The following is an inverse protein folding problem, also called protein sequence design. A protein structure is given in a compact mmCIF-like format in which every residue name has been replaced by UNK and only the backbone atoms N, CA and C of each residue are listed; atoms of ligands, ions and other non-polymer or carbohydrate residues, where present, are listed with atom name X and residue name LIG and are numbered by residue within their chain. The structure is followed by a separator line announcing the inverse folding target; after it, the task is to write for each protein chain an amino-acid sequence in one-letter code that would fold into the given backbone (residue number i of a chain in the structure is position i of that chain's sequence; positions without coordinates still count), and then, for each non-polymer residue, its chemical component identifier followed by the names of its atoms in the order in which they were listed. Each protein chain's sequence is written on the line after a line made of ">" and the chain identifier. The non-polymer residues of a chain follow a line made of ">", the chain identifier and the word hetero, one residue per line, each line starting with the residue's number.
data_IF_121397023521
#
_entry.id   IF_121397023521
#
_cell.length_a   1.000
_cell.length_b   1.000
_cell.length_c   1.000
_cell.angle_alpha   90.00
_cell.angle_beta   90.00
_cell.angle_gamma   90.00
#
_symmetry.space_group_name_H-M   'P 1'
#
loop_
_entity.id
_entity.type
_entity.pdbx_description
1 polymer ?
#
# COMPACT_ATOMS: atom_id res chain seq x y z
N UNK A 1 26.41 18.16 2.50
CA UNK A 1 25.50 17.04 2.43
C UNK A 1 24.61 17.37 1.95
N UNK A 2 23.94 16.64 0.32
CA UNK A 2 23.29 17.48 -0.29
C UNK A 2 21.49 17.05 -0.18
N UNK A 3 20.47 17.80 -0.52
CA UNK A 3 18.96 17.55 -0.12
C UNK A 3 18.67 15.88 -0.01
N UNK A 4 18.86 15.26 -1.11
CA UNK A 4 18.67 13.83 -1.42
C UNK A 4 19.44 12.90 -0.82
N UNK A 5 20.56 13.12 -0.35
CA UNK A 5 21.41 12.16 0.81
C UNK A 5 20.91 12.40 2.23
N UNK A 6 20.28 13.14 2.26
CA UNK A 6 19.78 13.58 3.69
C UNK A 6 18.55 12.72 3.75
N UNK A 7 17.98 12.89 2.58
CA UNK A 7 16.36 12.22 2.70
C UNK A 7 16.08 10.92 2.15
N UNK A 8 17.46 10.29 1.57
CA UNK A 8 17.51 8.67 1.75
C UNK A 8 18.20 8.14 3.07
N UNK A 9 18.91 8.85 3.67
CA UNK A 9 19.68 8.38 4.83
C UNK A 9 17.79 8.52 5.81
N UNK A 10 17.35 9.55 5.73
CA UNK A 10 16.32 9.57 6.63
C UNK A 10 15.23 8.73 6.43
N UNK A 11 14.81 8.23 5.18
CA UNK A 11 14.46 7.00 4.52
C UNK A 11 14.84 5.78 5.13
N UNK A 12 16.18 5.24 5.20
CA UNK A 12 16.78 4.08 5.48
C UNK A 12 16.74 4.12 7.04
N UNK A 13 16.96 4.83 7.47
CA UNK A 13 16.46 4.96 9.37
C UNK A 13 15.34 4.53 9.71
N UNK A 14 14.28 5.93 8.88
CA UNK A 14 13.20 5.30 9.40
C UNK A 14 12.16 4.06 9.11
N UNK A 15 12.94 3.15 8.09
CA UNK A 15 12.50 1.61 8.30
C UNK A 15 13.19 0.28 9.20
N UNK A 16 14.22 1.64 10.04
CA UNK A 16 14.40 0.66 10.93
C UNK A 16 13.32 0.70 11.72
N UNK A 17 12.64 1.86 12.43
CA UNK A 17 11.56 1.73 13.36
C UNK A 17 10.23 0.31 13.70
N UNK A 18 10.25 0.54 11.80
CA UNK A 18 9.05 -0.55 11.22
C UNK A 18 8.14 0.29 10.89
N UNK A 19 7.39 -0.68 10.27
CA UNK A 19 5.57 -0.13 9.60
C UNK A 19 4.92 0.55 10.96
N UNK A 20 4.11 1.53 11.11
CA UNK A 20 3.36 1.93 11.14
C UNK A 20 1.80 1.27 10.88
N UNK A 21 1.30 0.61 11.96
CA UNK A 21 -0.04 -0.11 11.24
C UNK A 21 -0.96 0.36 11.63
N UNK A 22 -2.39 -0.11 11.47
CA UNK A 22 -3.55 0.09 12.36
C UNK A 22 -3.25 -0.64 13.73
N UNK A 23 -3.90 -0.09 14.90
CA UNK A 23 -4.49 -0.64 16.21
C UNK A 23 -5.36 -1.68 15.93
N UNK A 24 -5.64 -2.47 17.12
CA UNK A 24 -6.90 -3.73 17.45
C UNK A 24 -8.21 -2.78 17.19
N UNK A 25 -7.88 -1.63 17.72
CA UNK A 25 -9.32 -0.98 18.51
C UNK A 25 -9.78 -0.11 17.26
N UNK A 26 -8.32 0.69 16.14
CA UNK A 26 -9.02 1.08 14.95
C UNK A 26 -9.74 0.03 14.02
N UNK A 27 -8.90 -1.62 13.47
CA UNK A 27 -9.45 -2.22 12.97
C UNK A 27 -10.51 -2.68 13.52
N UNK A 28 -11.24 -2.89 14.80
CA UNK A 28 -12.53 -2.90 15.55
C UNK A 28 -13.19 -4.47 14.24
N UNK A 29 -12.84 -5.52 14.58
CA UNK A 29 -12.65 -6.75 14.19
C UNK A 29 -14.15 -7.41 14.30
N UNK A 30 -14.97 -6.41 16.03
CA UNK A 30 -16.24 -7.08 16.04
C UNK A 30 -17.05 -6.74 14.69
N UNK A 31 -17.03 -5.11 14.75
CA UNK A 31 -17.85 -4.58 13.50
C UNK A 31 -17.60 -4.55 11.94
N UNK A 32 -16.48 -5.13 11.92
CA UNK A 32 -15.58 -4.92 11.08
C UNK A 32 -14.80 -6.56 10.69
N UNK A 33 -15.75 -7.79 10.78
CA UNK A 33 -14.98 -9.13 10.33
C UNK A 33 -14.11 -9.32 9.35
N UNK A 34 -12.68 -9.90 9.39
CA UNK A 34 -11.63 -9.77 8.86
C UNK A 34 -12.35 -11.12 7.38
N UNK A 35 -11.63 -11.26 6.13
CA UNK A 35 -12.24 -11.65 5.00
C UNK A 35 -10.50 -11.98 4.58
N UNK A 36 -10.35 -13.60 4.25
CA UNK A 36 -9.32 -14.51 4.18
C UNK A 36 -9.41 -14.29 2.36
N UNK A 37 -8.84 -14.38 1.63
CA UNK A 37 -8.42 -15.17 0.49
C UNK A 37 -7.22 -15.78 -0.06
N UNK A 38 -7.24 -16.10 -1.01
CA UNK A 38 -6.26 -16.95 -1.33
C UNK A 38 -6.44 -16.99 -3.24
N UNK A 39 -5.58 -17.01 -4.31
CA UNK A 39 -4.23 -16.44 -4.14
C UNK A 39 -3.79 -14.81 -3.62
N UNK A 40 -3.34 -14.06 -2.70
CA UNK A 40 -2.61 -13.20 -2.52
C UNK A 40 -3.18 -12.17 -3.55
N UNK A 41 -3.87 -10.79 -3.46
CA UNK A 41 -4.47 -9.78 -4.03
C UNK A 41 -2.86 -8.86 -4.54
N UNK A 42 -2.58 -8.63 -6.16
CA UNK A 42 -1.47 -7.94 -5.68
C UNK A 42 -1.95 -6.12 -5.90
N UNK A 43 -1.35 -5.32 -5.19
CA UNK A 43 -1.31 -3.72 -4.42
C UNK A 43 -0.42 -3.09 -4.49
N UNK A 44 -0.78 -2.22 -4.83
CA UNK A 44 -0.08 -1.15 -4.61
C UNK A 44 -0.46 -0.13 -3.20
N UNK A 45 0.06 0.16 -2.07
CA UNK A 45 -0.18 -0.06 -1.03
C UNK A 45 0.60 1.90 -0.19
N UNK A 46 -0.12 2.10 0.19
CA UNK A 46 0.60 3.78 1.12
C UNK A 46 0.92 3.32 2.97
N UNK A 47 2.19 2.58 2.74
CA UNK A 47 2.96 1.84 4.36
C UNK A 47 3.22 3.94 5.08
N UNK A 48 3.07 3.74 6.40
CA UNK A 48 3.58 4.63 6.93
C UNK A 48 4.74 4.10 8.39
N UNK A 49 5.84 4.64 8.14
CA UNK A 49 6.84 4.80 9.40
C UNK A 49 6.72 5.95 10.29
N UNK A 50 7.84 6.05 11.28
CA UNK A 50 7.45 6.72 12.47
C UNK A 50 8.03 8.75 11.52
N UNK A 51 9.07 8.55 10.37
CA UNK A 51 9.35 10.15 10.09
C UNK A 51 9.07 10.06 8.52
N UNK A 52 8.42 9.09 8.33
CA UNK A 52 8.23 9.04 6.02
C UNK A 52 6.77 8.11 5.75
N UNK A 53 6.33 8.37 4.79
CA UNK A 53 5.65 7.34 4.02
C UNK A 53 6.13 6.99 2.62
N UNK A 54 6.09 5.17 2.34
CA UNK A 54 6.51 4.89 1.55
C UNK A 54 5.19 4.17 0.71
N UNK A 55 5.37 4.16 -1.08
CA UNK A 55 4.55 3.23 -1.75
C UNK A 55 4.83 1.85 -1.97
N UNK A 56 4.61 0.71 -1.42
CA UNK A 56 5.45 -0.20 -1.40
C UNK A 56 4.37 -1.73 -2.64
N UNK A 57 4.84 -2.08 -3.24
CA UNK A 57 4.31 -3.14 -3.98
C UNK A 57 4.48 -4.51 -3.14
N UNK A 58 3.02 -4.92 -3.13
CA UNK A 58 2.55 -5.83 -2.50
C UNK A 58 1.41 -6.87 -1.98
N UNK A 59 0.80 -7.77 -1.28
CA UNK A 59 -0.03 -8.33 -1.62
C UNK A 59 -1.07 -8.41 -0.49
N UNK A 60 -2.42 -8.41 -0.84
CA UNK A 60 -3.32 -8.80 -0.09
C UNK A 60 -3.54 -10.13 0.31
N UNK A 61 -3.52 -10.68 1.73
CA UNK A 61 -4.43 -11.95 1.75
C UNK A 61 -5.62 -11.46 2.78
N UNK A 62 -6.00 -10.69 3.48
CA UNK A 62 -6.70 -10.38 4.45
C UNK A 62 -7.53 -8.85 4.67
N UNK A 63 -8.83 -8.77 4.62
CA UNK A 63 -9.23 -7.78 4.41
C UNK A 63 -10.47 -7.57 5.51
N UNK A 64 -11.06 -6.29 5.77
CA UNK A 64 -12.13 -6.10 6.28
C UNK A 64 -12.63 -4.82 5.52
N UNK A 65 -14.00 -4.58 5.64
CA UNK A 65 -14.51 -3.37 4.78
C UNK A 65 -13.66 -2.14 5.09
N UNK A 66 -12.92 -1.96 6.27
CA UNK A 66 -12.33 -0.37 6.65
C UNK A 66 -10.71 -0.27 5.95
N UNK A 67 -10.36 -1.88 6.28
CA UNK A 67 -8.77 -2.21 6.19
C UNK A 67 -8.14 -3.17 5.17
N UNK A 68 -7.10 -3.29 4.91
CA UNK A 68 -6.15 -4.25 4.39
C UNK A 68 -5.47 -4.82 5.07
N UNK A 69 -4.86 -6.11 5.32
CA UNK A 69 -3.18 -6.69 5.75
C UNK A 69 -2.58 -6.66 4.71
N UNK A 70 -1.65 -6.21 4.41
CA UNK A 70 -0.51 -5.68 3.10
C UNK A 70 0.50 -6.16 3.73
N UNK A 71 1.21 -7.67 3.11
CA UNK A 71 2.28 -8.37 3.18
C UNK A 71 3.28 -7.89 1.73
N UNK A 72 4.70 -7.56 2.09
CA UNK A 72 5.45 -6.91 1.22
C UNK A 72 7.07 -7.40 1.68
N UNK A 73 7.60 -7.33 0.62
CA UNK A 73 9.20 -7.63 1.00
C UNK A 73 10.29 -6.14 0.57
N UNK A 74 10.85 -6.21 1.54
CA UNK A 74 11.92 -5.22 1.37
C UNK A 74 13.31 -6.13 1.53
N UNK A 75 14.31 -6.28 1.51
CA UNK A 75 15.38 -6.77 0.67
C UNK A 75 15.29 -8.38 1.31
N UNK A 76 15.62 -8.97 2.42
CA UNK A 76 15.13 -10.41 3.20
C UNK A 76 14.30 -10.46 4.29
N UNK A 77 14.20 -9.21 4.41
CA UNK A 77 12.43 -9.22 5.26
C UNK A 77 11.08 -9.32 4.68
N UNK A 78 10.49 -9.87 5.07
CA UNK A 78 9.41 -10.33 4.73
C UNK A 78 8.09 -8.78 5.97
N UNK A 79 7.75 -8.11 5.26
CA UNK A 79 7.00 -7.23 6.34
C UNK A 79 5.23 -7.23 5.99
N UNK A 80 4.30 -7.27 6.82
CA UNK A 80 2.82 -7.20 7.22
C UNK A 80 2.59 -6.46 8.42
N UNK A 81 1.66 -5.33 7.77
CA UNK A 81 0.70 -4.31 8.45
C UNK A 81 -0.82 -4.47 7.86
N UNK A 82 -1.74 -3.85 8.98
CA UNK A 82 -2.68 -3.12 8.67
C UNK A 82 -2.90 -1.87 8.33
N UNK A 83 -3.27 -1.82 7.37
CA UNK A 83 -3.06 -0.40 6.57
C UNK A 83 -4.66 0.29 6.16
N UNK A 84 -5.50 1.13 6.49
CA UNK A 84 -6.74 1.98 5.76
C UNK A 84 -6.54 1.32 4.13
N UNK A 85 -8.17 0.42 3.71
CA UNK A 85 -8.45 0.28 2.34
C UNK A 85 -8.11 1.11 1.13
N UNK A 86 -8.38 2.83 2.09
CA UNK A 86 -8.63 3.89 0.90
C UNK A 86 -6.39 3.91 0.55
N UNK A 87 -5.53 3.84 1.42
CA UNK A 87 -4.50 3.33 1.32
C UNK A 87 -3.82 2.24 0.26
N UNK A 88 -5.17 1.18 0.23
CA UNK A 88 -4.57 0.38 -1.05
C UNK A 88 -5.34 0.69 -2.45
N UNK A 89 -4.83 0.56 -3.06
CA UNK A 89 -4.72 0.54 -4.97
C UNK A 89 -4.41 -0.92 -5.48
N UNK A 90 -5.63 -1.62 -6.09
CA UNK A 90 -5.26 -2.81 -6.65
C UNK A 90 -4.27 -2.72 -7.90
N UNK A 91 -3.54 -3.28 -8.23
CA UNK A 91 -2.61 -3.44 -9.63
C UNK A 91 -3.69 -3.20 -10.90
N UNK A 92 -4.46 -3.96 -11.07
CA UNK A 92 -5.24 -4.42 -11.91
C UNK A 92 -5.77 -3.03 -12.34
N UNK A 93 -6.28 -1.75 -11.20
CA UNK A 93 -6.44 -0.42 -11.23
C UNK A 93 -6.06 0.54 -12.10
N UNK A 94 -4.80 0.22 -11.43
CA UNK A 94 -3.59 1.26 -11.92
C UNK A 94 -3.28 0.76 -13.51
N UNK A 95 -3.66 -0.28 -13.96
CA UNK A 95 -3.15 -0.53 -15.30
C UNK A 95 -4.72 -0.01 -16.20
N UNK A 96 -5.88 -0.33 -15.96
CA UNK A 96 -6.84 0.46 -16.49
C UNK A 96 -6.93 1.93 -16.19
N UNK A 97 -6.53 2.60 -15.29
CA UNK A 97 -6.06 4.12 -15.31
C UNK A 97 -5.57 4.73 -16.38
N UNK A 98 -4.04 4.02 -16.20
CA UNK A 98 -3.19 4.16 -17.23
C UNK A 98 -3.31 4.11 -18.67
N UNK A 99 -4.66 2.90 -19.00
CA UNK A 99 -4.92 2.90 -20.65
C UNK A 99 -6.17 3.41 -21.09
N UNK A 100 -6.95 3.73 -19.67
CA UNK A 100 -8.09 4.90 -20.06
C UNK A 100 -7.57 5.66 -20.63
N UNK A 101 -6.73 6.28 -20.01
CA UNK A 101 -6.31 7.74 -20.38
C UNK A 101 -5.86 7.98 -21.87
N UNK A 102 -5.57 7.08 -22.38
CA UNK A 102 -4.80 6.90 -24.18
C UNK A 102 -5.63 6.90 -25.01
N UNK A 103 -7.11 5.94 -24.37
CA UNK A 103 -7.82 5.86 -25.57
C UNK A 103 -8.93 7.03 -26.13
N UNK A 104 -8.69 8.13 -25.01
CA UNK A 104 -9.88 8.96 -25.42
C UNK A 104 -9.29 10.34 -26.08
N UNK A 105 -8.35 10.53 -26.22
CA UNK A 105 -7.33 11.63 -27.01
C UNK A 105 -7.68 11.32 -28.57
N UNK A 106 -7.86 9.79 -29.01
CA UNK A 106 -7.81 10.22 -30.62
C UNK A 106 -9.24 9.74 -31.02
N UNK A 107 -10.42 9.95 -30.33
CA UNK A 107 -12.00 9.77 -30.70
C UNK A 107 -12.73 11.09 -30.67
N UNK A 108 -12.41 12.41 -30.90
CA UNK A 108 -12.86 13.58 -31.46
C UNK A 108 -12.06 14.35 -32.72
N UNK A 109 -11.98 13.57 -33.21
CA UNK A 109 -11.98 14.20 -34.93
C UNK A 109 -12.91 14.14 -36.20
N UNK A 110 -14.01 14.30 -35.85
CA UNK A 110 -14.98 14.04 -37.08
C UNK A 110 -15.67 15.38 -36.79
#
# INVERSE_FOLDING_TARGET
>A
MGPEQASELQRQYARRAGPIGLTVEELDFEHFPAKNGFPGIPVKAWIRFPNCAELVNGEVFAWTAKAAEVTWKDGPVTYRTWVWSSAVTRREDLNKANLGERTNRDSNNK
#
